data_IF_352336544913
#
_entry.id   IF_352336544913
#
_cell.length_a   1.000
_cell.length_b   1.000
_cell.length_c   1.000
_cell.angle_alpha   90.00
_cell.angle_beta   90.00
_cell.angle_gamma   90.00
#
_symmetry.space_group_name_H-M   'P 1'
#
loop_
_entity.id
_entity.type
_entity.pdbx_description
1 polymer ?
#
# COMPACT_ATOMS: atom_id res chain seq x y z
N UNK A 1 7.06 -9.99 0.49
CA UNK A 1 8.31 -10.31 1.81
C UNK A 1 7.61 -10.38 2.97
N UNK A 2 6.82 -8.82 2.94
CA UNK A 2 6.31 -8.14 4.22
C UNK A 2 4.88 -9.10 4.50
N UNK A 3 4.38 -9.71 3.65
CA UNK A 3 3.05 -10.68 4.08
C UNK A 3 3.65 -11.30 5.15
N UNK A 4 4.77 -12.30 4.92
CA UNK A 4 4.94 -13.24 6.07
C UNK A 4 5.29 -12.56 7.59
N UNK A 5 5.83 -11.32 7.15
CA UNK A 5 6.18 -10.56 8.66
C UNK A 5 4.65 -10.21 8.98
N UNK A 6 3.74 -9.78 8.33
CA UNK A 6 2.15 -9.57 9.02
C UNK A 6 1.72 -10.57 9.63
N UNK A 7 2.13 -12.08 9.08
CA UNK A 7 1.74 -12.89 10.18
C UNK A 7 2.40 -13.42 11.64
N UNK A 8 3.61 -12.73 11.45
CA UNK A 8 4.49 -12.29 13.08
C UNK A 8 4.13 -11.43 13.77
N UNK A 9 3.43 -10.19 12.87
CA UNK A 9 2.68 -9.26 13.78
C UNK A 9 1.29 -8.97 13.87
N UNK A 10 0.73 -10.15 13.84
CA UNK A 10 -0.80 -10.54 13.27
C UNK A 10 -1.13 -10.29 15.06
N UNK A 11 -0.59 -10.82 16.04
CA UNK A 11 -1.37 -10.65 17.19
C UNK A 11 -1.21 -9.25 17.58
N UNK A 12 -0.04 -8.47 17.71
CA UNK A 12 -0.50 -6.71 18.00
C UNK A 12 -1.58 -6.09 17.25
N UNK A 13 -1.76 -6.03 15.69
CA UNK A 13 -2.39 -5.62 15.34
C UNK A 13 -3.75 -6.55 15.69
N UNK A 14 -4.07 -7.43 16.32
CA UNK A 14 -4.99 -8.21 16.75
C UNK A 14 -5.43 -7.73 17.85
N UNK A 15 -4.67 -7.53 18.96
CA UNK A 15 -5.13 -7.26 20.35
C UNK A 15 -5.38 -5.11 20.51
N UNK A 16 -4.82 -5.07 19.60
CA UNK A 16 -5.32 -3.37 19.28
C UNK A 16 -6.58 -3.40 18.84
N UNK A 17 -7.07 -4.38 17.54
CA UNK A 17 -8.05 -4.58 17.34
C UNK A 17 -9.54 -4.99 18.00
N UNK A 18 -9.04 -5.46 19.14
CA UNK A 18 -9.88 -6.03 20.27
C UNK A 18 -10.15 -4.94 21.09
N UNK A 19 -9.45 -3.82 21.19
CA UNK A 19 -9.30 -2.97 22.24
C UNK A 19 -10.30 -1.90 21.58
N UNK A 20 -10.44 -1.65 20.47
CA UNK A 20 -10.88 -0.48 19.41
C UNK A 20 -12.26 -1.42 19.36
N UNK A 21 -12.29 -2.84 18.88
CA UNK A 21 -14.05 -3.72 18.85
C UNK A 21 -14.72 -3.22 20.38
N UNK A 22 -14.10 -3.59 21.42
CA UNK A 22 -14.54 -3.35 23.05
C UNK A 22 -15.29 -1.30 23.03
N UNK A 23 -14.37 -0.84 22.51
CA UNK A 23 -14.86 0.93 22.40
C UNK A 23 -15.69 1.16 21.25
N UNK A 24 -16.59 -0.09 20.68
CA UNK A 24 -17.57 0.25 19.86
C UNK A 24 -17.29 0.67 18.25
N UNK A 25 -15.98 0.80 17.96
CA UNK A 25 -15.81 1.47 16.49
C UNK A 25 -15.77 0.33 16.00
N UNK A 26 -16.42 0.87 14.27
CA UNK A 26 -16.84 0.05 13.13
C UNK A 26 -15.24 0.20 12.43
N UNK A 27 -14.88 -0.86 11.26
CA UNK A 27 -14.24 -0.95 10.48
C UNK A 27 -14.26 0.42 9.51
N UNK A 28 -15.52 0.71 9.50
CA UNK A 28 -15.71 1.63 8.06
C UNK A 28 -15.40 2.92 8.78
N UNK A 29 -15.10 3.24 10.66
CA UNK A 29 -14.92 4.82 10.98
C UNK A 29 -13.51 4.64 10.40
N UNK A 30 -12.44 3.41 10.54
CA UNK A 30 -10.82 3.66 10.41
C UNK A 30 -10.92 3.45 8.50
N UNK A 31 -11.40 3.24 7.96
CA UNK A 31 -11.56 3.17 6.58
C UNK A 31 -11.67 4.69 6.06
N UNK A 32 -12.46 5.67 6.53
CA UNK A 32 -13.20 6.81 5.75
C UNK A 32 -12.16 7.63 6.60
N UNK A 33 -11.21 7.62 8.04
CA UNK A 33 -10.53 8.35 8.68
C UNK A 33 -8.89 8.23 7.59
N UNK A 34 -8.71 7.09 7.42
CA UNK A 34 -7.50 6.45 6.55
C UNK A 34 -7.59 7.50 5.07
N UNK A 35 -8.91 7.21 4.51
CA UNK A 35 -8.67 7.83 3.40
C UNK A 35 -8.94 9.45 3.57
N UNK A 36 -9.72 9.78 4.73
CA UNK A 36 -9.50 11.42 5.02
C UNK A 36 -8.29 11.98 5.26
N UNK A 37 -7.58 11.36 6.26
CA UNK A 37 -5.71 11.75 6.28
C UNK A 37 -5.19 11.57 5.12
N UNK A 38 -5.25 10.58 4.20
CA UNK A 38 -4.82 10.31 2.84
C UNK A 38 -5.07 11.70 1.86
N UNK A 39 -6.04 11.82 1.94
CA UNK A 39 -6.26 13.47 0.98
C UNK A 39 -6.11 14.93 1.56
N UNK A 40 -6.14 14.67 3.16
CA UNK A 40 -5.54 16.04 3.44
C UNK A 40 -3.83 16.17 3.24
N UNK A 41 -3.27 14.99 2.85
CA UNK A 41 -1.53 14.77 3.08
C UNK A 41 -0.87 16.07 2.40
N UNK A 42 -1.17 15.50 0.65
CA UNK A 42 -0.58 16.87 -0.52
C UNK A 42 -0.93 18.17 -0.42
N UNK A 43 -2.18 18.12 0.75
CA UNK A 43 -2.64 20.13 1.05
C UNK A 43 -1.83 20.21 1.83
N UNK A 44 -1.35 19.57 2.93
CA UNK A 44 -0.89 20.03 4.01
C UNK A 44 0.79 20.00 4.09
N UNK A 45 1.14 19.15 3.21
CA UNK A 45 2.51 18.71 2.51
C UNK A 45 2.85 20.28 1.73
N UNK A 46 1.46 20.64 0.74
CA UNK A 46 2.00 21.95 -0.13
C UNK A 46 1.83 23.02 0.22
N UNK A 47 1.51 23.28 1.72
CA UNK A 47 1.12 24.62 2.72
C UNK A 47 2.26 24.60 3.33
N UNK A 48 2.75 23.51 4.13
CA UNK A 48 3.69 23.61 5.37
C UNK A 48 5.27 23.02 4.78
N UNK A 49 5.43 22.44 2.82
CA UNK A 49 6.92 21.83 2.62
C UNK A 49 7.28 21.28 3.47
N UNK A 50 6.84 20.24 4.94
CA UNK A 50 7.24 19.57 5.36
C UNK A 50 7.21 17.95 5.49
N UNK A 51 8.78 17.30 4.68
CA UNK A 51 8.48 16.07 4.75
C UNK A 51 8.00 15.15 6.19
N UNK A 52 8.53 15.69 7.27
CA UNK A 52 8.53 14.97 8.37
C UNK A 52 6.75 14.98 8.72
N UNK A 53 6.01 15.94 8.27
CA UNK A 53 4.46 16.31 8.28
C UNK A 53 3.85 15.25 7.32
N UNK A 54 4.40 15.13 6.27
CA UNK A 54 3.83 14.29 5.12
C UNK A 54 4.15 12.49 5.88
N UNK A 55 5.43 12.51 6.35
CA UNK A 55 5.84 11.27 7.05
C UNK A 55 5.29 10.44 8.06
N UNK A 56 4.48 11.23 9.05
CA UNK A 56 4.02 11.02 10.02
C UNK A 56 2.66 10.53 9.63
N UNK A 57 1.88 11.78 8.53
CA UNK A 57 0.32 11.54 8.20
C UNK A 57 0.41 10.18 7.21
N UNK A 58 1.42 10.02 6.69
CA UNK A 58 1.34 8.86 5.21
C UNK A 58 1.56 7.46 6.71
N UNK A 59 1.93 7.60 7.55
CA UNK A 59 2.30 6.61 9.04
C UNK A 59 0.71 6.02 9.20
N UNK A 60 0.12 7.29 9.64
CA UNK A 60 -1.03 7.26 9.97
C UNK A 60 -2.23 6.69 9.02
N UNK A 61 -2.12 7.34 8.40
CA UNK A 61 -2.99 6.61 7.17
C UNK A 61 -3.15 5.43 6.55
N UNK A 62 -1.59 4.74 6.61
CA UNK A 62 -1.59 3.18 6.17
C UNK A 62 -1.72 2.59 7.39
N UNK A 63 -1.56 3.49 8.74
CA UNK A 63 -1.57 2.60 10.45
C UNK A 63 -3.03 2.58 9.96
N UNK A 64 -4.56 3.17 9.96
CA UNK A 64 -5.63 2.85 9.55
C UNK A 64 -6.16 1.88 9.06
N UNK A 65 -5.99 1.84 7.45
CA UNK A 65 -6.01 0.82 6.76
C UNK A 65 -5.36 -0.38 7.45
N UNK A 66 -4.37 -0.21 8.30
CA UNK A 66 -4.19 -1.64 8.75
C UNK A 66 -5.16 -1.94 9.43
N UNK A 67 -5.46 -1.36 10.43
CA UNK A 67 -6.34 -1.30 11.69
C UNK A 67 -8.33 -1.72 11.02
N UNK A 68 -8.27 -1.14 9.88
CA UNK A 68 -9.70 -1.65 9.90
C UNK A 68 -10.11 -3.16 9.25
N UNK A 69 -8.77 -3.70 8.23
CA UNK A 69 -9.43 -4.93 7.84
C UNK A 69 -9.00 -5.75 9.28
N UNK A 70 -8.38 -5.77 10.33
CA UNK A 70 -8.16 -6.03 11.64
C UNK A 70 -9.29 -6.32 12.43
N UNK A 71 -9.80 -4.68 12.19
CA UNK A 71 -11.15 -4.82 13.40
C UNK A 71 -12.00 -5.29 12.33
N UNK A 72 -12.56 -5.32 11.27
CA UNK A 72 -13.50 -6.40 10.62
C UNK A 72 -13.12 -7.57 10.61
N UNK A 73 -11.87 -8.27 10.48
CA UNK A 73 -11.75 -10.11 11.09
C UNK A 73 -12.58 -10.18 12.33
N UNK A 74 -11.56 -9.00 13.34
CA UNK A 74 -12.29 -9.76 14.62
C UNK A 74 -13.61 -9.60 14.86
N UNK A 75 -14.56 -8.46 14.47
CA UNK A 75 -16.29 -8.53 14.31
C UNK A 75 -16.69 -9.35 13.64
N UNK A 76 -16.03 -10.11 12.64
CA UNK A 76 -16.88 -10.72 11.74
C UNK A 76 -17.82 -10.14 10.57
N UNK A 77 -17.02 -8.72 10.71
CA UNK A 77 -18.11 -7.56 9.53
C UNK A 77 -17.12 -7.30 8.41
N UNK A 78 -16.69 -8.84 8.06
CA UNK A 78 -16.10 -8.89 6.55
C UNK A 78 -17.37 -9.11 5.40
N UNK A 79 -16.79 -8.23 4.45
CA UNK A 79 -18.17 -7.59 3.19
C UNK A 79 -17.82 -7.30 2.03
N UNK A 80 -17.92 -7.94 0.85
CA UNK A 80 -17.73 -7.56 -0.33
C UNK A 80 -17.79 -6.18 -0.98
N UNK A 81 -18.58 -5.23 -0.47
CA UNK A 81 -18.61 -3.49 -0.57
C UNK A 81 -17.43 -3.38 -0.05
N UNK A 82 -16.77 -4.01 1.43
CA UNK A 82 -15.85 -3.22 2.29
C UNK A 82 -14.45 -3.45 1.69
N UNK A 83 -14.81 -4.71 1.13
CA UNK A 83 -13.20 -5.46 0.15
C UNK A 83 -13.11 -4.24 -0.97
N UNK A 84 -14.46 -3.98 -1.84
CA UNK A 84 -14.58 -3.25 -2.51
C UNK A 84 -14.06 -1.32 -2.51
N UNK A 85 -14.43 -1.06 -1.51
CA UNK A 85 -14.64 0.44 -0.62
C UNK A 85 -12.41 0.44 0.06
N UNK A 86 -12.52 -0.91 0.47
CA UNK A 86 -10.69 -0.76 0.99
C UNK A 86 -10.44 -0.69 -0.25
N UNK A 87 -10.33 -1.76 -1.50
CA UNK A 87 -9.49 -1.10 -2.99
C UNK A 87 -9.42 0.19 -3.44
N UNK A 88 -10.80 0.44 -2.86
CA UNK A 88 -10.78 1.88 -3.46
C UNK A 88 -10.14 2.98 -2.58
N UNK A 89 -10.03 3.03 -1.55
CA UNK A 89 -9.11 3.66 -0.39
C UNK A 89 -7.94 3.69 -1.12
N UNK A 90 -7.78 2.44 -1.28
CA UNK A 90 -5.65 2.51 -1.71
C UNK A 90 -5.26 2.84 -2.86
N UNK A 91 -6.08 3.12 -3.93
CA UNK A 91 -6.07 3.84 -4.88
C UNK A 91 -5.65 5.29 -5.00
N UNK A 92 -6.54 5.71 -4.35
CA UNK A 92 -6.89 7.43 -3.77
C UNK A 92 -5.55 7.37 -2.59
N UNK A 93 -5.19 6.47 -1.60
CA UNK A 93 -4.24 6.69 -0.92
C UNK A 93 -2.72 6.37 -1.54
N UNK A 94 -2.46 5.43 -2.45
CA UNK A 94 -1.29 5.63 -3.69
C UNK A 94 -1.10 6.96 -4.19
N UNK A 95 -1.92 6.81 -4.67
CA UNK A 95 -2.19 8.49 -5.57
C UNK A 95 -1.78 9.78 -4.64
N UNK A 96 -2.72 10.16 -3.33
CA UNK A 96 -2.55 11.00 -2.96
C UNK A 96 -0.65 10.97 -2.03
N UNK A 97 -0.31 9.80 -1.85
CA UNK A 97 1.17 9.98 -1.50
C UNK A 97 2.56 10.39 -2.66
N UNK A 98 2.29 9.82 -4.26
CA UNK A 98 2.53 9.81 -5.09
C UNK A 98 2.55 11.47 -4.90
N UNK A 99 1.18 12.14 -5.71
CA UNK A 99 1.18 13.56 -5.20
C UNK A 99 2.11 14.44 -3.88
N UNK A 100 2.24 13.85 -2.80
CA UNK A 100 3.37 14.18 -2.12
C UNK A 100 4.28 14.32 -2.09
N UNK A 101 5.16 13.17 -2.68
CA UNK A 101 6.46 13.50 -3.48
C UNK A 101 6.85 14.24 -4.39
N UNK A 102 5.81 14.60 -5.34
CA UNK A 102 5.96 15.68 -6.96
C UNK A 102 5.80 16.74 -5.50
N UNK A 103 5.36 17.06 -4.50
CA UNK A 103 5.44 18.79 -3.83
C UNK A 103 6.75 18.85 -3.41
N UNK A 104 7.35 18.05 -2.93
CA UNK A 104 8.45 17.90 -2.25
C UNK A 104 9.92 18.01 -3.18
N UNK A 105 9.42 17.90 -4.33
CA UNK A 105 10.65 18.05 -5.20
C UNK A 105 11.15 16.87 -6.18
N UNK A 106 10.74 16.14 -5.84
CA UNK A 106 10.96 14.10 -6.53
C UNK A 106 10.74 14.66 -7.94
N UNK A 107 11.43 13.98 -8.67
CA UNK A 107 11.49 13.78 -10.01
C UNK A 107 9.99 13.83 -10.69
N UNK A 108 9.32 14.78 -11.51
CA UNK A 108 8.08 13.95 -11.78
C UNK A 108 7.42 12.92 -12.69
N UNK A 109 9.11 12.11 -13.55
CA UNK A 109 8.70 11.10 -14.26
C UNK A 109 9.25 9.95 -13.39
N UNK A 110 9.72 9.92 -12.65
CA UNK A 110 10.14 8.72 -11.57
C UNK A 110 8.78 8.56 -10.58
N UNK A 111 8.21 9.90 -10.19
CA UNK A 111 7.32 9.43 -9.06
C UNK A 111 6.04 8.69 -10.14
N UNK A 112 6.19 9.40 -11.62
CA UNK A 112 4.26 9.02 -12.67
C UNK A 112 5.34 7.84 -12.56
N UNK A 113 6.38 6.96 -12.92
CA UNK A 113 6.51 5.73 -13.45
C UNK A 113 5.85 4.69 -11.89
N UNK A 114 6.53 5.27 -10.68
CA UNK A 114 6.55 4.36 -9.67
C UNK A 114 4.90 4.29 -9.39
N UNK A 115 3.99 5.52 -9.59
CA UNK A 115 2.52 5.75 -9.16
C UNK A 115 2.00 4.87 -10.67
N UNK A 116 2.29 4.95 -11.46
CA UNK A 116 1.16 3.55 -12.74
C UNK A 116 1.70 2.55 -12.54
N UNK A 117 3.20 2.23 -12.49
CA UNK A 117 3.56 0.93 -12.00
C UNK A 117 2.70 0.34 -10.63
N UNK A 118 2.71 0.83 -9.82
CA UNK A 118 1.69 0.56 -8.12
C UNK A 118 0.04 0.63 -9.03
N UNK A 119 -0.30 1.08 -9.83
CA UNK A 119 -1.65 0.98 -10.08
C UNK A 119 -2.00 -0.19 -10.54
N UNK A 120 -1.04 -0.13 -11.85
CA UNK A 120 -1.00 -1.63 -12.71
C UNK A 120 -1.25 -2.97 -11.54
N UNK A 121 0.04 -2.89 -10.88
CA UNK A 121 -0.20 -3.99 -9.61
C UNK A 121 -1.58 -4.23 -8.95
N UNK A 122 -2.33 -3.34 -8.68
CA UNK A 122 -3.24 -2.99 -8.30
C UNK A 122 -4.31 -3.81 -8.65
N UNK A 123 -4.27 -3.23 -10.25
CA UNK A 123 -5.47 -3.58 -10.95
C UNK A 123 -5.25 -4.78 -11.39
N UNK A 124 -3.51 -4.84 -12.07
CA UNK A 124 -3.84 -6.80 -12.23
C UNK A 124 -4.33 -8.09 -11.03
N UNK A 125 -4.29 -7.61 -10.22
CA UNK A 125 -5.10 -8.35 -8.74
C UNK A 125 -6.26 -8.25 -9.05
N UNK A 126 -6.94 -7.08 -9.08
CA UNK A 126 -8.35 -7.48 -9.25
C UNK A 126 -8.91 -7.68 -10.21
N UNK A 127 -8.27 -7.65 -11.39
CA UNK A 127 -8.73 -8.17 -12.75
C UNK A 127 -8.27 -10.26 -12.40
N UNK A 128 -7.13 -10.26 -11.95
CA UNK A 128 -7.01 -12.20 -11.78
C UNK A 128 -7.87 -12.53 -10.72
N UNK A 129 -8.14 -11.53 -9.39
CA UNK A 129 -9.78 -12.23 -8.67
C UNK A 129 -10.94 -12.39 -9.73
N UNK A 130 -11.12 -11.49 -10.52
CA UNK A 130 -12.42 -11.61 -11.09
C UNK A 130 -12.63 -13.19 -12.08
N UNK A 131 -11.02 -13.34 -12.44
CA UNK A 131 -10.65 -14.89 -13.21
C UNK A 131 -10.84 -15.61 -12.27
N UNK A 132 -11.39 -15.96 -11.04
CA UNK A 132 -11.06 -16.61 -9.85
C UNK A 132 -9.59 -17.03 -9.15
N UNK A 133 -8.52 -16.12 -9.68
CA UNK A 133 -7.53 -16.50 -9.17
C UNK A 133 -6.81 -15.43 -8.01
N UNK A 134 -6.66 -16.08 -6.70
CA UNK A 134 -6.01 -15.15 -6.22
C UNK A 134 -4.50 -14.98 -5.93
N UNK A 135 -3.67 -13.34 -6.07
CA UNK A 135 -2.60 -13.32 -6.74
C UNK A 135 -2.10 -13.11 -5.41
N UNK A 136 -2.47 -13.22 -4.27
CA UNK A 136 -1.89 -12.77 -2.46
C UNK A 136 -0.84 -13.63 -2.51
N UNK A 137 0.32 -12.95 -1.93
CA UNK A 137 2.06 -13.33 -1.91
C UNK A 137 2.99 -13.62 -3.28
N UNK A 138 2.17 -13.27 -5.07
CA UNK A 138 2.69 -13.52 -5.66
C UNK A 138 2.96 -11.81 -5.95
N UNK A 139 4.65 -11.87 -6.64
CA UNK A 139 5.05 -10.01 -6.43
C UNK A 139 6.57 -10.14 -5.49
N UNK A 140 7.21 -9.45 -6.12
CA UNK A 140 8.10 -8.68 -4.78
C UNK A 140 7.60 -7.73 -4.38
N UNK A 141 6.92 -6.95 -5.06
CA UNK A 141 6.12 -5.19 -4.89
C UNK A 141 4.56 -5.37 -4.39
N UNK A 142 4.52 -6.23 -2.78
CA UNK A 142 2.55 -5.84 -2.61
C UNK A 142 2.71 -4.41 -1.82
N UNK A 143 1.14 -3.95 -1.61
CA UNK A 143 0.98 -2.44 -1.14
C UNK A 143 1.78 -1.95 -0.14
N UNK A 144 2.44 -2.88 1.18
CA UNK A 144 2.91 -2.72 1.91
C UNK A 144 4.39 -2.46 1.71
N UNK A 145 4.91 -3.21 0.84
CA UNK A 145 6.68 -2.77 0.28
C UNK A 145 6.43 -1.75 -0.40
N UNK A 146 5.57 -1.26 -1.23
CA UNK A 146 5.44 0.31 -1.77
C UNK A 146 4.88 1.43 -0.23
N UNK A 147 4.58 1.29 -0.03
CA UNK A 147 4.31 2.25 0.80
C UNK A 147 5.60 2.60 2.18
N UNK A 148 5.89 1.12 2.28
CA UNK A 148 7.73 1.35 2.73
C UNK A 148 8.59 1.75 2.35
N UNK A 149 8.68 2.00 0.86
CA UNK A 149 9.36 2.58 0.21
C UNK A 149 9.28 4.01 0.13
N UNK A 150 7.85 4.64 0.07
CA UNK A 150 7.70 5.90 0.47
C UNK A 150 7.93 6.25 1.69
N UNK A 151 7.94 5.23 2.76
CA UNK A 151 8.25 6.24 4.07
C UNK A 151 9.97 6.30 4.19
N UNK A 152 10.88 5.26 3.56
CA UNK A 152 11.96 5.46 3.44
C UNK A 152 12.30 6.90 2.82
N UNK A 153 11.69 6.96 1.87
CA UNK A 153 12.05 8.03 0.69
C UNK A 153 11.76 9.57 1.88
N UNK A 154 10.44 9.43 2.63
CA UNK A 154 10.11 10.64 3.17
C UNK A 154 11.30 11.08 4.34
N UNK A 155 11.69 9.18 5.04
CA UNK A 155 12.31 9.52 5.93
C UNK A 155 13.87 10.37 5.48
N UNK A 156 14.96 9.82 4.15
CA UNK A 156 15.71 10.79 3.72
C UNK A 156 15.32 12.16 3.76
N UNK A 157 14.14 12.43 3.31
CA UNK A 157 13.92 14.39 2.80
C UNK A 157 13.76 15.10 3.96
N UNK A 158 13.43 14.02 5.17
CA UNK A 158 13.22 14.69 6.51
C UNK A 158 14.37 15.06 7.34
N UNK A 159 15.25 14.12 6.54
CA UNK A 159 16.84 14.31 7.20
C UNK A 159 17.71 15.40 6.83
N UNK A 160 17.54 15.69 5.36
CA UNK A 160 17.94 16.73 4.26
C UNK A 160 17.50 16.77 3.20
N UNK A 161 16.83 17.15 2.27
CA UNK A 161 15.58 17.61 1.61
C UNK A 161 17.04 17.69 0.50
N UNK A 162 17.66 18.86 0.52
CA UNK A 162 18.51 18.67 -0.61
C UNK A 162 19.51 17.80 -0.67
N UNK A 163 20.34 17.37 0.27
CA UNK A 163 21.08 16.00 -0.03
C UNK A 163 20.46 14.78 -0.46
N UNK A 164 19.82 14.67 0.11
CA UNK A 164 18.89 13.25 0.01
C UNK A 164 17.65 13.11 -1.60
N UNK A 165 17.61 14.11 -2.17
CA UNK A 165 16.87 14.37 -3.23
C UNK A 165 17.01 13.54 -4.41
N UNK A 166 18.34 13.06 -4.60
CA UNK A 166 19.02 12.50 -5.48
C UNK A 166 19.05 11.03 -5.73
N UNK A 167 19.24 10.97 -3.89
CA UNK A 167 19.16 9.49 -3.78
C UNK A 167 17.95 8.84 -3.52
N UNK A 168 16.84 9.68 -2.95
CA UNK A 168 15.12 9.89 -2.99
C UNK A 168 14.88 9.11 -4.48
N UNK A 169 15.45 9.92 -5.49
CA UNK A 169 15.04 9.86 -6.80
C UNK A 169 15.19 8.49 -6.92
N UNK A 170 16.42 7.85 -6.36
CA UNK A 170 17.05 6.72 -6.93
C UNK A 170 16.47 5.48 -6.46
N UNK A 171 15.89 5.29 -4.96
CA UNK A 171 15.53 4.56 -4.51
C UNK A 171 13.94 4.42 -5.16
N UNK A 172 13.19 5.80 -5.14
CA UNK A 172 11.82 5.24 -5.87
C UNK A 172 12.00 4.40 -7.85
N UNK A 173 13.35 5.10 -8.17
CA UNK A 173 13.34 4.06 -9.35
C UNK A 173 13.71 2.75 -9.61
N UNK A 174 14.55 2.40 -8.13
CA UNK A 174 14.77 0.91 -8.67
C UNK A 174 13.13 0.23 -8.01
N UNK A 175 12.75 0.95 -7.37
CA UNK A 175 11.06 0.65 -6.70
C UNK A 175 10.08 0.48 -7.78
N UNK A 176 10.27 1.38 -9.02
CA UNK A 176 9.41 1.07 -10.00
C UNK A 176 10.07 0.00 -10.94
N UNK A 177 11.06 -0.62 -10.51
CA UNK A 177 11.51 -1.38 -12.09
C UNK A 177 11.08 -2.66 -10.99
N UNK A 178 11.43 -2.46 -9.56
CA UNK A 178 11.01 -4.02 -8.85
C UNK A 178 9.05 -4.26 -9.03
N UNK A 179 8.25 -2.67 -9.20
CA UNK A 179 7.14 -2.69 -9.65
C UNK A 179 7.01 -3.88 -10.82
N UNK A 180 7.37 -3.50 -11.83
CA UNK A 180 7.72 -4.00 -13.20
C UNK A 180 7.68 -5.24 -13.30
N UNK A 181 8.87 -5.94 -12.65
CA UNK A 181 9.04 -7.04 -12.19
C UNK A 181 7.73 -7.95 -11.88
N UNK A 182 7.32 -7.42 -10.47
CA UNK A 182 5.64 -7.34 -9.98
C UNK A 182 4.70 -8.39 -11.46
N UNK A 183 4.66 -6.88 -11.99
CA UNK A 183 4.09 -6.79 -13.19
C UNK A 183 4.15 -8.22 -13.83
N UNK A 184 5.07 -8.24 -14.58
CA UNK A 184 5.37 -9.52 -15.32
C UNK A 184 5.11 -10.92 -14.13
N UNK A 185 5.99 -11.03 -13.17
CA UNK A 185 5.73 -12.26 -12.19
C UNK A 185 3.86 -12.99 -12.29
N UNK A 186 3.12 -11.53 -11.70
CA UNK A 186 1.37 -11.86 -11.92
C UNK A 186 0.97 -12.35 -13.12
N UNK A 187 1.29 -11.14 -14.37
CA UNK A 187 1.27 -11.98 -15.77
C UNK A 187 1.65 -12.97 -16.02
N UNK A 188 2.66 -14.01 -15.70
CA UNK A 188 2.81 -15.00 -15.81
C UNK A 188 2.08 -15.90 -14.72
N UNK A 189 1.48 -15.45 -14.17
CA UNK A 189 1.44 -16.47 -12.75
C UNK A 189 -0.65 -16.10 -13.51
N UNK A 190 -1.27 -15.73 -13.86
CA UNK A 190 -2.20 -15.43 -14.52
C UNK A 190 -1.91 -16.27 -15.60
N UNK A 191 -1.62 -16.16 -16.69
CA UNK A 191 -0.80 -17.08 -18.14
C UNK A 191 -0.79 -18.44 -17.49
N UNK A 192 -0.28 -18.99 -16.55
CA UNK A 192 0.08 -20.35 -16.23
C UNK A 192 -1.01 -20.77 -16.00
N UNK A 193 -2.19 -19.94 -14.63
CA UNK A 193 -3.47 -20.48 -14.84
C UNK A 193 -4.53 -20.99 -15.62
N UNK A 194 -4.52 -20.27 -16.63
CA UNK A 194 -5.69 -19.69 -17.68
C UNK A 194 -5.47 -20.87 -18.72
N UNK A 195 -4.23 -21.60 -18.41
CA UNK A 195 -3.42 -22.26 -19.68
C UNK A 195 -3.56 -24.12 -18.59
N UNK A 196 -4.09 -23.44 -17.78
CA UNK A 196 -4.39 -24.89 -16.70
C UNK A 196 -3.00 -25.63 -16.19
N UNK A 197 -1.75 -25.19 -16.61
CA UNK A 197 -0.33 -25.36 -15.86
C UNK A 197 -0.38 -25.22 -14.66
N UNK A 198 -0.08 -26.65 -14.17
CA UNK A 198 0.25 -26.11 -12.32
C UNK A 198 1.11 -25.45 -11.68
N UNK A 199 0.64 -24.82 -11.02
CA UNK A 199 1.21 -23.69 -10.51
C UNK A 199 1.70 -24.57 -9.38
N UNK A 200 3.03 -24.76 -8.93
CA UNK A 200 4.13 -25.12 -8.33
C UNK A 200 4.52 -24.12 -7.69
N UNK A 201 3.71 -24.17 -6.14
CA UNK A 201 3.72 -23.08 -5.12
C UNK A 201 3.11 -23.72 -3.90
N UNK A 202 4.16 -24.26 -3.42
CA UNK A 202 4.74 -24.41 -1.71
C UNK A 202 3.28 -24.24 -0.95
N UNK A 203 2.71 -25.56 -0.28
CA UNK A 203 2.27 -25.87 0.81
C UNK A 203 0.95 -25.25 1.25
N UNK A 204 -0.06 -25.55 1.32
CA UNK A 204 -1.16 -25.59 1.82
C UNK A 204 -1.40 -26.19 3.13
N UNK A 205 -1.96 -26.36 4.06
CA UNK A 205 -2.09 -25.55 5.01
C UNK A 205 -1.08 -25.42 6.44
#
# INVERSE_FOLDING_TARGET
MLSKLRRKFGGFFYSLALLLAKGGLRPNHLTFMGLFLSIIIPVITYITKSPLLALVLVLLSSFADVLDGSLARVKGLMTRFGAFLDSLCDRVSDTAYSITLLILGLDPLVVMIFLATSLIISYSRARAESLGLKLEGIGLMERAERILVITIVLIFLTIDRLRYIAISNTVLLIASVLNVLTIVQRGLAVWKYLKGISMKHGSSP
#
